data_IF_564349653110
#
_entry.id   IF_564349653110
#
_cell.length_a   1.000
_cell.length_b   1.000
_cell.length_c   1.000
_cell.angle_alpha   90.00
_cell.angle_beta   90.00
_cell.angle_gamma   90.00
#
_symmetry.space_group_name_H-M   'P 1'
#
loop_
_entity.id
_entity.type
_entity.pdbx_description
1 polymer ?
#
# COMPACT_ATOMS: atom_id res chain seq x y z
N UNK A 1 -15.36 -5.53 -5.12
CA UNK A 1 -14.44 -5.27 -3.58
C UNK A 1 -13.72 -5.77 -3.48
N UNK A 2 -14.27 -7.46 -3.06
CA UNK A 2 -13.23 -8.71 -2.42
C UNK A 2 -11.83 -8.73 -3.31
N UNK A 3 -11.82 -8.92 -4.74
CA UNK A 3 -10.85 -8.62 -5.47
C UNK A 3 -9.52 -8.03 -5.16
N UNK A 4 -9.91 -6.56 -5.51
CA UNK A 4 -9.67 -5.40 -4.94
C UNK A 4 -8.92 -5.53 -3.54
N UNK A 5 -9.61 -5.97 -2.73
CA UNK A 5 -9.17 -6.05 -1.40
C UNK A 5 -7.76 -6.72 -0.94
N UNK A 6 -7.81 -8.15 -1.71
CA UNK A 6 -6.78 -9.27 -2.26
C UNK A 6 -5.54 -8.60 -2.22
N UNK A 7 -5.61 -7.56 -2.98
CA UNK A 7 -4.36 -7.06 -4.01
C UNK A 7 -3.90 -6.21 -2.92
N UNK A 8 -4.75 -5.66 -2.13
CA UNK A 8 -4.12 -4.73 -0.45
C UNK A 8 -3.25 -5.26 0.21
N UNK A 9 -3.50 -6.75 -0.29
CA UNK A 9 -2.85 -7.72 0.95
C UNK A 9 -0.89 -7.36 0.81
N UNK A 10 -0.96 -7.54 -0.39
CA UNK A 10 0.37 -7.66 -1.25
C UNK A 10 0.98 -6.32 -0.86
N UNK A 11 0.29 -4.79 -0.78
CA UNK A 11 0.71 -3.40 -0.13
C UNK A 11 1.46 -4.08 1.13
N UNK A 12 0.54 -4.94 1.94
CA UNK A 12 0.67 -4.16 3.75
C UNK A 12 2.13 -5.37 3.93
N UNK A 13 2.31 -6.67 2.71
CA UNK A 13 3.74 -7.10 3.00
C UNK A 13 4.45 -6.46 2.55
N UNK A 14 4.76 -5.38 1.76
CA UNK A 14 5.92 -4.34 1.44
C UNK A 14 5.95 -3.49 3.18
N UNK A 15 4.43 -2.63 2.90
CA UNK A 15 4.70 -1.84 4.33
C UNK A 15 5.29 -2.62 5.82
N UNK A 16 5.25 -3.60 5.95
CA UNK A 16 5.64 -4.46 6.85
C UNK A 16 7.55 -4.70 7.02
N UNK A 17 7.70 -4.86 5.69
CA UNK A 17 9.27 -4.71 5.65
C UNK A 17 9.85 -4.08 6.30
N UNK A 18 9.28 -2.77 6.19
CA UNK A 18 9.87 -1.22 6.78
C UNK A 18 10.18 -1.37 7.89
N UNK A 19 9.51 -2.30 9.13
CA UNK A 19 9.73 -1.89 10.74
C UNK A 19 10.33 -3.05 10.57
N UNK A 20 11.19 -4.14 9.48
CA UNK A 20 11.53 -5.60 9.81
C UNK A 20 13.33 -5.73 8.99
N UNK A 21 12.97 -5.93 7.58
CA UNK A 21 13.95 -5.73 7.11
C UNK A 21 14.93 -4.69 6.70
N UNK A 22 14.20 -3.51 6.75
CA UNK A 22 15.03 -2.17 5.83
C UNK A 22 15.80 -2.10 7.96
N UNK A 23 15.69 -2.17 8.72
CA UNK A 23 15.87 -2.03 10.06
C UNK A 23 17.62 -3.19 9.94
N UNK A 24 17.07 -4.35 9.75
CA UNK A 24 17.90 -5.36 9.65
C UNK A 24 19.12 -4.89 8.59
N UNK A 25 18.68 -4.43 7.39
CA UNK A 25 19.91 -3.76 6.59
C UNK A 25 20.28 -2.52 7.11
N UNK A 26 19.84 -1.70 7.58
CA UNK A 26 20.46 -0.51 8.25
C UNK A 26 21.33 -0.91 9.61
N UNK A 27 20.87 -2.21 9.85
CA UNK A 27 22.20 -2.63 11.11
C UNK A 27 23.42 -3.01 10.64
N UNK A 28 23.03 -3.46 9.28
CA UNK A 28 24.61 -3.80 8.71
C UNK A 28 25.22 -3.20 8.19
N UNK A 29 24.50 -1.45 7.85
CA UNK A 29 25.19 -0.32 6.92
C UNK A 29 26.34 0.38 8.13
N UNK A 30 27.00 1.52 8.29
CA UNK A 30 27.26 2.49 8.58
C UNK A 30 26.76 3.45 9.13
N UNK A 31 26.57 3.61 10.71
CA UNK A 31 25.28 4.33 11.43
C UNK A 31 26.00 5.41 11.81
N UNK A 32 27.49 5.75 11.36
CA UNK A 32 27.57 7.20 11.14
C UNK A 32 27.55 8.35 10.54
N UNK A 33 26.16 9.25 11.14
CA UNK A 33 26.29 10.65 10.16
C UNK A 33 26.98 11.58 10.82
N UNK A 34 28.42 12.03 9.83
CA UNK A 34 29.66 13.06 10.33
C UNK A 34 29.43 13.08 11.98
N UNK A 35 29.68 11.49 12.72
CA UNK A 35 30.05 11.24 14.02
C UNK A 35 29.63 11.33 14.52
N UNK A 36 28.53 11.24 14.26
CA UNK A 36 26.91 11.36 15.55
C UNK A 36 26.34 9.62 15.10
N UNK A 37 26.31 8.87 15.84
CA UNK A 37 25.86 6.97 15.96
C UNK A 37 24.22 7.31 15.31
N UNK A 38 23.60 7.37 14.42
CA UNK A 38 22.50 7.06 13.50
C UNK A 38 21.96 6.08 13.93
N UNK A 39 20.85 5.82 14.83
CA UNK A 39 20.17 3.55 14.72
C UNK A 39 19.32 3.36 13.49
N UNK A 40 19.61 2.51 13.24
CA UNK A 40 18.91 2.13 11.90
C UNK A 40 16.95 1.95 12.23
N UNK A 41 16.61 2.02 13.42
CA UNK A 41 15.28 2.10 13.51
C UNK A 41 14.74 3.50 13.35
N UNK A 42 16.30 4.58 13.62
CA UNK A 42 15.53 6.08 13.50
C UNK A 42 15.05 6.78 11.85
N UNK A 43 15.46 5.64 11.09
CA UNK A 43 15.77 5.88 9.78
C UNK A 43 13.66 5.98 9.66
N UNK A 44 13.06 5.41 10.01
CA UNK A 44 11.50 5.64 9.73
C UNK A 44 10.87 7.31 10.28
N UNK A 45 11.58 8.40 10.87
CA UNK A 45 11.74 9.54 10.79
C UNK A 45 11.63 9.87 9.54
N UNK A 46 12.24 9.54 8.12
CA UNK A 46 12.22 10.25 7.07
C UNK A 46 11.20 9.54 6.26
N UNK A 47 10.25 8.49 6.80
CA UNK A 47 8.95 7.86 5.71
C UNK A 47 7.73 8.85 6.37
N UNK A 48 8.29 8.96 7.78
CA UNK A 48 7.27 10.12 8.67
C UNK A 48 6.68 11.43 7.74
N UNK A 49 8.42 11.86 7.43
CA UNK A 49 8.67 13.51 7.04
C UNK A 49 8.15 13.34 5.37
N UNK A 50 8.45 12.31 4.82
CA UNK A 50 7.45 11.72 3.39
C UNK A 50 6.18 11.87 3.69
N UNK A 51 5.85 11.07 4.25
CA UNK A 51 3.82 11.04 4.55
C UNK A 51 3.21 12.50 4.79
N UNK A 52 3.94 13.42 5.53
CA UNK A 52 3.67 14.54 5.70
C UNK A 52 3.63 15.41 4.44
N UNK A 53 4.66 15.60 4.10
CA UNK A 53 5.05 16.16 2.88
C UNK A 53 3.97 15.91 2.00
N UNK A 54 4.12 14.55 1.31
CA UNK A 54 3.04 14.25 0.58
C UNK A 54 1.53 14.23 0.92
N UNK A 55 1.48 14.25 1.78
CA UNK A 55 0.03 14.81 2.57
C UNK A 55 -0.38 16.01 2.35
N UNK A 56 0.11 17.20 2.66
CA UNK A 56 0.45 18.56 2.27
C UNK A 56 0.44 18.71 0.51
N UNK A 57 1.38 18.06 -0.35
CA UNK A 57 1.40 18.43 -1.66
C UNK A 57 -0.03 17.94 -1.79
N UNK A 58 -0.36 16.74 -1.82
CA UNK A 58 -1.61 15.92 -2.08
C UNK A 58 -2.82 17.12 -1.63
N UNK A 59 -3.01 17.84 -0.90
CA UNK A 59 -4.13 18.75 -0.43
C UNK A 59 -3.75 20.47 -0.95
N UNK A 60 -2.81 20.28 -0.90
CA UNK A 60 -2.24 21.96 -1.97
C UNK A 60 -1.83 21.96 -3.33
N UNK A 61 -1.81 20.58 -3.95
CA UNK A 61 -1.71 20.50 -5.33
C UNK A 61 -3.02 19.60 -6.01
N UNK A 62 -3.38 18.77 -5.61
CA UNK A 62 -4.55 17.87 -6.24
C UNK A 62 -5.56 18.61 -6.01
N UNK A 63 -5.97 19.32 -4.84
CA UNK A 63 -7.18 19.75 -4.46
C UNK A 63 -7.80 21.22 -5.62
N UNK A 64 -6.66 21.91 -5.77
CA UNK A 64 -7.11 23.28 -6.87
C UNK A 64 -6.96 22.41 -8.25
N UNK A 65 -5.93 21.71 -8.49
CA UNK A 65 -5.93 21.30 -10.01
C UNK A 65 -6.77 20.44 -10.29
N UNK A 66 -7.72 20.18 -9.64
CA UNK A 66 -8.98 19.07 -9.73
C UNK A 66 -9.82 20.43 -10.17
N UNK A 67 -10.71 20.60 -11.66
CA UNK A 67 -11.52 21.21 -12.12
C UNK A 67 -12.55 20.43 -12.49
N UNK A 68 -12.46 18.75 -11.88
CA UNK A 68 -12.79 17.89 -12.31
C UNK A 68 -13.81 17.46 -10.45
N UNK A 69 -15.17 17.79 -10.32
CA UNK A 69 -15.63 17.06 -9.20
C UNK A 69 -15.53 15.81 -8.74
N UNK A 70 -14.95 15.08 -10.05
CA UNK A 70 -14.51 13.59 -8.92
C UNK A 70 -12.72 13.01 -8.98
N UNK A 71 -12.06 14.13 -9.40
CA UNK A 71 -10.21 14.38 -9.24
C UNK A 71 -10.49 12.83 -10.02
N UNK A 72 -8.98 12.47 -9.54
CA UNK A 72 -8.27 10.91 -9.93
C UNK A 72 -8.57 9.68 -9.36
N UNK A 73 -9.66 8.74 -9.93
CA UNK A 73 -10.54 7.82 -9.15
C UNK A 73 -9.34 7.03 -7.99
N UNK A 74 -10.47 6.73 -7.26
CA UNK A 74 -10.05 5.94 -6.20
C UNK A 74 -8.78 4.50 -6.87
N UNK A 75 -9.56 3.79 -7.70
CA UNK A 75 -8.91 2.71 -7.93
C UNK A 75 -7.24 3.12 -8.43
N UNK A 76 -6.98 4.46 -9.49
CA UNK A 76 -5.78 4.40 -9.67
C UNK A 76 -4.81 5.71 -8.76
N UNK A 77 -5.63 6.30 -7.55
CA UNK A 77 -4.46 6.65 -6.28
C UNK A 77 -4.13 5.22 -5.82
N UNK A 78 -5.12 4.09 -5.60
CA UNK A 78 -4.41 2.79 -5.35
C UNK A 78 -3.54 2.07 -6.25
N UNK A 79 -3.40 1.80 -7.31
CA UNK A 79 -2.48 1.54 -8.70
C UNK A 79 -1.35 2.38 -8.48
N UNK A 80 -1.48 3.82 -8.12
CA UNK A 80 -0.19 4.13 -8.07
C UNK A 80 0.28 3.88 -6.58
N UNK A 81 -0.24 3.61 -5.92
CA UNK A 81 0.58 3.25 -4.45
C UNK A 81 1.25 2.09 -4.57
N UNK A 82 0.44 1.59 -5.15
CA UNK A 82 1.27 -0.17 -5.33
C UNK A 82 2.47 0.01 -6.16
N UNK A 83 2.51 0.76 -6.97
CA UNK A 83 3.63 1.06 -8.27
C UNK A 83 4.87 1.23 -7.17
N UNK A 84 4.12 2.60 -6.51
CA UNK A 84 5.54 3.15 -5.64
C UNK A 84 5.76 2.21 -4.88
N UNK A 85 5.54 1.64 -4.09
CA UNK A 85 5.50 0.14 -2.88
C UNK A 85 6.63 -0.24 -3.57
N UNK A 86 6.29 -1.17 -4.82
CA UNK A 86 7.25 -1.58 -5.63
C UNK A 86 8.36 -0.93 -6.53
N UNK A 87 8.24 0.06 -6.54
CA UNK A 87 9.57 0.50 -6.76
C UNK A 87 10.35 1.06 -5.50
N UNK A 88 9.89 1.08 -4.36
CA UNK A 88 10.64 1.34 -2.90
C UNK A 88 11.43 0.08 -3.14
N UNK A 89 11.02 -1.60 -3.05
CA UNK A 89 11.75 -2.86 -2.98
C UNK A 89 12.09 -2.66 -3.88
N UNK A 90 12.57 -2.39 -4.83
CA UNK A 90 13.78 -2.38 -6.00
C UNK A 90 14.63 -1.43 -5.52
N UNK A 91 14.24 -0.26 -5.16
CA UNK A 91 15.43 0.73 -4.52
C UNK A 91 16.35 -0.12 -3.22
N UNK A 92 15.26 -0.61 -2.73
CA UNK A 92 16.15 -1.31 -1.44
C UNK A 92 16.72 -2.71 -1.93
N UNK A 93 16.55 -3.76 -2.95
CA UNK A 93 17.06 -4.32 -3.41
C UNK A 93 18.19 -4.19 -4.12
N UNK A 94 18.38 -2.78 -4.85
CA UNK A 94 19.80 -1.78 -5.68
C UNK A 94 20.35 -1.78 -4.14
N UNK A 95 19.86 -1.14 -2.77
CA UNK A 95 20.66 -0.37 -1.91
C UNK A 95 21.48 -1.45 -1.32
N UNK A 96 21.06 -2.65 -0.81
CA UNK A 96 21.34 -4.30 -0.65
C UNK A 96 22.37 -4.91 -1.53
N UNK A 97 22.51 -4.98 -3.27
CA UNK A 97 23.87 -5.13 -4.16
C UNK A 97 24.99 -4.09 -3.67
N UNK A 98 24.53 -2.53 -3.81
CA UNK A 98 25.58 -1.52 -3.50
C UNK A 98 26.28 -1.88 -1.96
N UNK A 99 25.18 -2.49 -0.86
CA UNK A 99 25.74 -2.63 0.84
C UNK A 99 26.90 -3.96 0.55
N UNK A 100 26.61 -5.17 -0.50
CA UNK A 100 26.71 -6.05 -0.33
C UNK A 100 28.69 -6.22 -1.46
N UNK A 101 28.24 -5.30 -2.21
CA UNK A 101 29.57 -4.98 -2.89
C UNK A 101 30.79 -3.96 -2.37
N UNK A 102 30.09 -3.72 -1.08
CA UNK A 102 31.13 -2.73 -0.23
C UNK A 102 31.82 -3.22 1.23
N UNK A 103 31.15 -4.74 1.21
CA UNK A 103 31.33 -5.48 2.48
C UNK A 103 32.95 -6.01 2.20
N UNK A 104 33.97 -5.46 3.40
CA UNK A 104 35.18 -5.96 3.46
C UNK A 104 35.41 -7.46 3.60
N UNK A 105 36.23 -8.69 3.07
CA UNK A 105 36.24 -9.88 4.04
C UNK A 105 36.55 -9.66 5.58
N UNK A 106 35.44 -10.36 6.34
CA UNK A 106 36.34 -9.90 7.97
C UNK A 106 35.37 -9.21 8.66
N UNK A 107 34.65 -7.94 7.98
CA UNK A 107 34.07 -6.96 8.75
C UNK A 107 32.13 -7.28 9.05
N UNK A 108 31.46 -7.47 9.80
CA UNK A 108 30.19 -7.70 9.92
C UNK A 108 29.19 -6.21 9.26
N UNK A 109 29.80 -5.17 9.13
CA UNK A 109 29.26 -3.92 8.73
C UNK A 109 29.74 -3.35 7.58
N UNK A 110 28.95 -3.03 6.86
CA UNK A 110 29.09 -2.35 5.36
C UNK A 110 29.67 -0.88 5.65
N UNK A 111 30.67 -0.26 4.35
CA UNK A 111 31.14 1.15 4.67
C UNK A 111 30.04 2.06 3.89
N UNK A 112 28.75 1.29 3.78
CA UNK A 112 27.59 1.95 3.26
C UNK A 112 27.23 2.54 3.94
N UNK A 113 26.88 4.11 3.85
CA UNK A 113 26.60 4.60 4.57
C UNK A 113 24.71 4.70 4.46
N UNK A 114 23.96 4.85 6.59
CA UNK A 114 23.14 4.63 6.43
C UNK A 114 21.83 5.62 5.67
N UNK A 115 22.59 6.73 5.34
CA UNK A 115 21.65 7.47 3.81
C UNK A 115 21.52 7.31 2.69
N UNK A 116 21.67 6.07 2.00
CA UNK A 116 21.69 5.18 0.90
C UNK A 116 19.98 4.92 1.14
N UNK A 117 19.40 4.70 2.58
CA UNK A 117 18.63 4.12 2.82
C UNK A 117 17.12 5.19 2.51
N UNK A 118 17.37 6.49 2.57
CA UNK A 118 16.81 7.72 1.80
C UNK A 118 15.18 6.81 1.49
N UNK A 119 15.89 6.96 -0.06
CA UNK A 119 14.97 6.58 -1.39
C UNK A 119 13.83 5.15 -1.23
N UNK A 120 13.90 4.31 -0.40
CA UNK A 120 13.28 3.85 -0.08
C UNK A 120 12.49 3.98 0.78
N UNK A 121 12.82 4.66 2.26
CA UNK A 121 12.13 4.76 3.08
C UNK A 121 10.72 6.27 2.81
N UNK A 122 11.32 6.93 1.56
CA UNK A 122 10.54 8.15 0.87
C UNK A 122 8.85 8.20 0.01
N UNK A 123 10.05 6.43 -1.13
CA UNK A 123 9.11 5.64 -1.12
C UNK A 123 7.79 5.37 -0.69
N UNK A 124 7.95 4.78 0.86
CA UNK A 124 7.37 3.76 1.09
C UNK A 124 6.42 4.80 1.56
N UNK A 125 7.05 6.10 2.33
CA UNK A 125 5.95 6.91 3.20
C UNK A 125 5.05 7.84 1.69
N UNK A 126 5.67 7.96 0.66
CA UNK A 126 5.10 8.91 -0.78
C UNK A 126 3.58 7.39 -1.16
N UNK A 127 4.14 6.00 -1.28
CA UNK A 127 2.95 4.68 -1.78
C UNK A 127 1.62 4.92 0.07
N UNK A 128 2.72 5.06 0.47
CA UNK A 128 1.45 4.89 1.53
C UNK A 128 0.27 5.84 1.77
N UNK A 129 0.72 7.21 1.36
CA UNK A 129 -0.24 8.38 1.14
C UNK A 129 -1.41 7.85 -0.25
N UNK A 130 -1.08 7.45 -1.15
CA UNK A 130 -1.71 7.57 -2.08
C UNK A 130 -2.58 6.06 -2.06
N UNK A 131 -1.75 5.11 -1.10
CA UNK A 131 -2.55 3.48 -0.90
C UNK A 131 -3.64 4.00 -0.15
N UNK A 132 -3.35 4.50 1.13
CA UNK A 132 -4.46 4.69 2.60
C UNK A 132 -5.66 5.49 1.74
N UNK A 133 -5.78 6.81 1.18
CA UNK A 133 -6.77 7.55 0.93
C UNK A 133 -7.36 6.65 -0.13
N UNK A 134 -6.71 5.96 -0.80
CA UNK A 134 -7.61 5.24 -1.76
C UNK A 134 -8.42 4.22 -1.62
N UNK A 135 -7.85 3.50 -0.45
CA UNK A 135 -8.63 2.49 0.56
C UNK A 135 -9.63 2.65 1.28
N UNK A 136 -9.53 3.25 1.89
CA UNK A 136 -10.62 4.50 3.07
C UNK A 136 -11.66 5.09 1.83
N UNK A 137 -11.31 5.68 1.08
CA UNK A 137 -12.36 6.29 -0.26
C UNK A 137 -13.20 5.37 -0.74
N UNK A 138 -12.05 4.20 -1.11
CA UNK A 138 -13.21 3.15 -2.11
C UNK A 138 -14.01 2.17 -1.17
N UNK A 139 -13.65 2.13 -0.17
CA UNK A 139 -14.29 1.09 1.09
C UNK A 139 -15.26 1.58 1.76
N UNK A 140 -15.21 3.09 1.97
CA UNK A 140 -16.38 4.16 2.50
C UNK A 140 -17.06 4.25 1.84
N UNK A 141 -16.88 4.65 0.65
CA UNK A 141 -17.42 5.41 -0.65
C UNK A 141 -18.58 3.80 -1.28
N UNK A 142 -18.05 2.50 -1.17
CA UNK A 142 -18.84 1.34 -1.67
C UNK A 142 -19.76 0.61 -0.95
N UNK A 143 -19.63 1.12 0.38
CA UNK A 143 -20.13 0.42 1.36
C UNK A 143 -21.72 1.41 1.85
N UNK A 144 -22.93 0.92 1.65
CA UNK A 144 -24.16 1.17 2.60
C UNK A 144 -23.93 1.86 3.69
N UNK A 145 -24.30 3.07 4.05
CA UNK A 145 -24.38 3.73 5.11
C UNK A 145 -24.36 3.03 6.50
N UNK A 146 -25.24 1.83 6.52
CA UNK A 146 -25.31 0.92 7.49
C UNK A 146 -23.55 0.24 7.51
N UNK A 147 -22.50 0.00 7.35
CA UNK A 147 -21.35 -1.14 7.10
C UNK A 147 -20.48 -0.47 6.66
N UNK A 148 -19.96 1.01 6.67
CA UNK A 148 -18.96 1.61 6.88
C UNK A 148 -17.93 1.44 7.46
N UNK A 149 -18.62 0.68 8.94
CA UNK A 149 -17.20 0.30 9.81
C UNK A 149 -17.01 -1.42 9.35
N UNK A 150 -17.35 -1.68 8.35
CA UNK A 150 -16.56 -3.43 7.58
C UNK A 150 -15.78 -3.11 6.81
N UNK A 151 -15.80 -1.71 6.07
CA UNK A 151 -14.52 -1.56 5.29
C UNK A 151 -13.61 -1.01 6.07
N UNK A 152 -13.65 -0.47 7.13
CA UNK A 152 -12.63 0.03 7.74
C UNK A 152 -11.50 -1.65 8.91
N UNK A 153 -12.91 -2.40 9.15
CA UNK A 153 -12.21 -3.84 9.26
C UNK A 153 -11.51 -4.75 8.40
N UNK A 154 -12.54 -4.73 7.51
CA UNK A 154 -11.57 -4.93 5.79
C UNK A 154 -9.86 -4.49 5.84
N UNK A 155 -9.45 -3.31 5.83
CA UNK A 155 -8.85 -2.82 5.81
C UNK A 155 -7.77 -2.94 7.09
N UNK A 156 -7.72 -3.16 8.06
CA UNK A 156 -7.38 -4.09 9.13
C UNK A 156 -7.04 -5.93 8.94
N UNK A 157 -7.95 -6.18 8.30
CA UNK A 157 -8.12 -7.80 8.06
C UNK A 157 -7.07 -7.46 7.27
N UNK A 158 -6.88 -6.59 6.30
CA UNK A 158 -6.08 -6.88 4.73
C UNK A 158 -4.21 -6.45 5.10
N UNK A 159 -4.18 -5.81 6.56
CA UNK A 159 -2.98 -5.57 7.11
C UNK A 159 -2.47 -7.27 7.72
N UNK A 160 -3.51 -7.76 8.64
CA UNK A 160 -3.08 -8.90 9.71
C UNK A 160 -2.71 -10.22 8.73
N UNK A 161 -3.58 -10.54 7.26
CA UNK A 161 -3.08 -11.79 6.39
C UNK A 161 -1.78 -11.28 5.70
N UNK A 162 -1.70 -10.14 5.39
CA UNK A 162 -0.23 -9.33 4.72
C UNK A 162 0.65 -9.81 5.63
N UNK A 163 0.36 -9.49 7.09
CA UNK A 163 1.48 -9.78 8.18
C UNK A 163 1.81 -11.88 8.21
N UNK A 164 1.13 -12.17 8.21
CA UNK A 164 0.60 -13.81 8.07
C UNK A 164 1.80 -14.21 7.09
N UNK A 165 1.28 -13.61 5.16
CA UNK A 165 1.84 -14.06 4.13
C UNK A 165 3.35 -13.69 4.00
N UNK A 166 3.57 -12.38 5.18
CA UNK A 166 4.89 -12.02 4.70
C UNK A 166 5.82 -12.87 5.97
N UNK A 167 5.15 -13.51 7.05
CA UNK A 167 5.85 -14.47 7.53
C UNK A 167 6.00 -16.20 6.99
N UNK A 168 5.16 -16.17 5.92
CA UNK A 168 4.61 -17.77 5.64
C UNK A 168 5.50 -17.73 4.43
N UNK A 169 5.93 -16.75 3.43
CA UNK A 169 6.82 -16.41 2.21
C UNK A 169 7.85 -16.61 2.81
N UNK A 170 8.56 -15.85 3.87
CA UNK A 170 10.15 -15.84 4.88
C UNK A 170 9.86 -17.32 4.97
N UNK A 171 9.30 -18.08 5.32
CA UNK A 171 9.24 -19.41 6.10
C UNK A 171 9.59 -20.57 4.20
N UNK A 172 7.97 -19.69 3.72
CA UNK A 172 9.02 -20.81 2.42
C UNK A 172 10.15 -20.93 1.91
N UNK A 173 10.20 -19.27 1.87
CA UNK A 173 12.05 -19.22 1.03
C UNK A 173 12.48 -19.95 2.40
N UNK A 174 12.74 -19.78 3.26
CA UNK A 174 13.54 -20.94 3.91
C UNK A 174 14.04 -22.28 3.98
N UNK A 175 12.44 -22.50 3.82
CA UNK A 175 12.16 -24.14 3.90
C UNK A 175 12.81 -24.17 2.39
N UNK A 176 12.97 -23.75 1.05
CA UNK A 176 13.11 -24.65 -0.16
C UNK A 176 14.69 -24.18 -0.28
N UNK A 177 15.19 -22.58 0.09
CA UNK A 177 16.69 -22.32 0.07
C UNK A 177 17.27 -23.39 0.82
N UNK A 178 16.54 -24.20 2.48
CA UNK A 178 17.93 -24.92 2.80
C UNK A 178 17.32 -26.36 2.89
N UNK A 179 16.75 -26.99 1.55
CA UNK A 179 16.74 -28.33 0.97
C UNK A 179 18.05 -28.53 0.23
N UNK A 180 19.04 -28.72 0.97
CA UNK A 180 20.51 -29.19 0.03
C UNK A 180 21.54 -29.03 1.23
N UNK A 181 21.62 -28.75 2.58
CA UNK A 181 22.27 -29.33 3.73
C UNK A 181 23.53 -28.54 3.72
N UNK A 182 23.99 -27.52 2.75
CA UNK A 182 25.31 -26.76 2.50
C UNK A 182 25.62 -25.31 2.65
N UNK A 183 24.63 -24.95 2.17
CA UNK A 183 23.92 -23.15 2.11
C UNK A 183 23.62 -22.57 3.39
N UNK A 184 23.77 -21.41 3.73
CA UNK A 184 23.21 -21.04 4.56
C UNK A 184 22.10 -20.25 3.81
N UNK A 185 20.32 -20.01 4.04
CA UNK A 185 19.87 -19.73 3.74
C UNK A 185 19.16 -18.17 2.82
N UNK A 186 18.37 -18.14 2.37
CA UNK A 186 18.32 -16.51 1.76
C UNK A 186 18.41 -15.41 2.78
N UNK A 187 17.99 -15.84 3.95
CA UNK A 187 17.77 -15.24 5.09
C UNK A 187 18.31 -15.72 6.64
N UNK A 188 19.99 -16.22 6.24
CA UNK A 188 20.51 -16.38 7.86
C UNK A 188 20.80 -15.44 8.94
N UNK A 189 20.96 -15.98 9.86
CA UNK A 189 21.70 -15.29 11.39
C UNK A 189 22.57 -13.98 10.65
N UNK A 190 23.58 -14.47 9.44
CA UNK A 190 24.49 -13.62 9.63
C UNK A 190 24.43 -12.96 8.13
N UNK A 191 23.36 -11.57 8.19
CA UNK A 191 22.97 -11.06 6.77
C UNK A 191 24.64 -10.58 5.64
N UNK A 192 25.35 -11.13 5.97
CA UNK A 192 26.58 -10.92 4.80
C UNK A 192 26.80 -12.03 4.51
N UNK A 193 26.20 -13.43 4.67
CA UNK A 193 25.75 -14.59 4.00
C UNK A 193 24.80 -14.82 3.18
N UNK A 194 23.81 -13.90 3.91
CA UNK A 194 22.73 -13.93 3.15
C UNK A 194 22.31 -13.31 1.78
N UNK A 195 21.20 -13.56 1.26
CA UNK A 195 21.12 -12.67 -0.37
C UNK A 195 19.79 -11.90 0.10
N UNK A 196 19.78 -11.28 1.04
CA UNK A 196 18.49 -9.84 1.52
C UNK A 196 18.22 -9.15 -0.10
N UNK A 197 18.99 -9.25 -0.50
CA UNK A 197 18.81 -8.88 -2.35
C UNK A 197 17.42 -9.66 -3.04
N UNK A 198 18.02 -10.60 -2.99
CA UNK A 198 16.56 -11.26 -3.36
C UNK A 198 15.41 -11.78 -3.03
N UNK A 199 15.48 -11.53 -1.65
CA UNK A 199 14.16 -11.45 -0.87
C UNK A 199 13.71 -10.50 -1.41
N UNK A 200 14.35 -9.05 -1.44
CA UNK A 200 13.19 -7.50 -1.73
C UNK A 200 13.35 -7.56 -3.44
N UNK A 201 13.66 -8.65 -4.31
CA UNK A 201 13.30 -8.52 -5.74
C UNK A 201 12.11 -9.44 -6.01
N UNK A 202 12.30 -10.58 -4.86
CA UNK A 202 11.04 -11.11 -4.75
C UNK A 202 9.50 -10.99 -4.54
N UNK A 203 10.23 -10.11 -3.40
CA UNK A 203 8.64 -9.10 -3.05
C UNK A 203 8.45 -8.10 -4.45
N UNK A 204 9.38 -7.81 -4.56
CA UNK A 204 8.87 -6.37 -5.99
C UNK A 204 8.38 -7.23 -7.13
N UNK A 205 8.99 -8.68 -7.58
CA UNK A 205 8.38 -9.23 -8.49
C UNK A 205 6.79 -9.69 -8.13
N UNK A 206 6.80 -10.24 -6.86
CA UNK A 206 5.15 -10.66 -6.41
C UNK A 206 4.33 -9.28 -6.36
N UNK A 207 5.12 -8.37 -6.16
CA UNK A 207 4.17 -7.06 -6.00
C UNK A 207 3.81 -6.38 -7.67
N UNK A 208 4.92 -6.82 -9.04
CA UNK A 208 4.50 -6.75 -10.06
C UNK A 208 3.55 -7.30 -10.35
N UNK A 209 3.39 -8.47 -10.13
CA UNK A 209 2.37 -9.86 -10.36
C UNK A 209 0.80 -9.02 -10.00
N UNK A 210 1.22 -9.02 -8.70
CA UNK A 210 -0.26 -8.57 -8.11
C UNK A 210 -0.96 -7.06 -8.68
N UNK A 211 0.30 -5.89 -9.08
CA UNK A 211 -0.50 -4.64 -9.69
C UNK A 211 -0.95 -4.87 -11.16
N UNK A 212 -0.53 -6.14 -11.88
CA UNK A 212 -1.15 -6.73 -12.73
C UNK A 212 -2.33 -7.32 -12.88
N UNK A 213 -2.66 -8.19 -11.62
CA UNK A 213 -3.85 -8.54 -11.40
C UNK A 213 -5.01 -7.39 -10.53
N UNK A 214 -4.21 -6.63 -10.14
CA UNK A 214 -4.71 -5.16 -9.37
C UNK A 214 -5.57 -4.45 -10.55
N UNK A 215 -5.02 -4.24 -11.86
CA UNK A 215 -5.13 -3.53 -12.98
C UNK A 215 -6.36 -4.32 -14.02
N UNK A 216 -5.84 -6.05 -13.92
CA UNK A 216 -7.02 -6.49 -14.63
C UNK A 216 -8.36 -6.43 -14.34
N UNK A 217 -8.42 -6.62 -12.22
CA UNK A 217 -9.07 -6.97 -11.85
C UNK A 217 -10.17 -5.02 -11.53
N UNK A 218 -9.32 -4.45 -11.80
CA UNK A 218 -10.13 -2.32 -12.26
C UNK A 218 -10.42 -2.43 -13.22
N UNK A 219 -10.21 -3.19 -14.42
CA UNK A 219 -11.04 -3.45 -15.75
C UNK A 219 -11.79 -4.06 -15.53
N UNK A 220 -12.23 -4.83 -14.86
CA UNK A 220 -13.18 -5.89 -15.11
C UNK A 220 -14.37 -5.38 -13.88
N UNK A 221 -13.89 -4.24 -12.88
CA UNK A 221 -15.12 -4.08 -12.01
C UNK A 221 -15.75 -2.51 -12.51
N UNK A 222 -16.76 -2.91 -12.69
CA UNK A 222 -17.94 -2.18 -13.22
C UNK A 222 -18.08 -1.44 -11.67
N UNK A 223 -17.85 -0.31 -11.48
CA UNK A 223 -18.42 0.51 -11.00
C UNK A 223 -19.87 0.67 -10.63
N UNK A 224 -19.91 -0.19 -9.56
CA UNK A 224 -21.55 0.08 -9.04
C UNK A 224 -21.81 1.91 -8.29
N UNK A 225 -22.39 2.05 -9.75
CA UNK A 225 -23.20 3.55 -9.74
C UNK A 225 -24.11 3.61 -8.42
N UNK A 226 -24.05 3.56 -7.11
CA UNK A 226 -24.95 3.73 -6.08
C UNK A 226 -25.53 4.60 -6.44
N UNK A 227 -25.21 6.21 -7.02
CA UNK A 227 -26.17 7.47 -7.49
C UNK A 227 -26.98 7.43 -8.48
N UNK A 228 -27.01 6.30 -8.89
CA UNK A 228 -28.46 6.63 -9.59
C UNK A 228 -29.83 5.90 -9.14
N UNK A 229 -29.41 4.99 -7.96
CA UNK A 229 -30.37 4.36 -7.46
C UNK A 229 -31.37 5.06 -6.59
N UNK A 230 -30.65 5.83 -5.85
CA UNK A 230 -31.44 6.59 -4.51
C UNK A 230 -31.62 8.27 -5.03
N UNK A 231 -31.12 8.63 -5.57
CA UNK A 231 -31.78 9.82 -6.59
C UNK A 231 -33.10 9.41 -7.25
N UNK A 232 -33.33 8.59 -8.26
CA UNK A 232 -34.34 7.54 -8.84
C UNK A 232 -35.26 7.07 -7.70
N UNK A 233 -35.02 6.68 -7.15
CA UNK A 233 -35.79 6.06 -5.81
C UNK A 233 -37.05 7.64 -5.25
N UNK A 234 -35.59 8.27 -4.75
CA UNK A 234 -36.60 9.74 -3.99
C UNK A 234 -37.18 10.19 -5.16
N UNK A 235 -37.03 10.27 -6.62
CA UNK A 235 -37.67 11.28 -7.46
C UNK A 235 -39.05 10.47 -7.72
N UNK A 236 -39.17 9.12 -8.08
CA UNK A 236 -40.12 8.47 -8.15
C UNK A 236 -41.12 8.14 -7.04
N UNK A 237 -40.38 8.59 -5.56
CA UNK A 237 -41.16 8.71 -4.74
C UNK A 237 -41.95 10.06 -4.56
N UNK A 238 -41.58 10.88 -4.70
CA UNK A 238 -42.09 12.48 -5.00
C UNK A 238 -43.02 12.38 -5.93
N UNK A 239 -42.89 11.80 -7.09
CA UNK A 239 -43.45 11.96 -8.34
C UNK A 239 -44.76 10.91 -8.18
N UNK A 240 -45.10 9.66 -7.15
CA UNK A 240 -45.68 9.05 -7.01
C UNK A 240 -46.97 9.76 -5.75
N UNK A 241 -46.28 10.57 -5.09
CA UNK A 241 -47.17 11.16 -4.40
C UNK A 241 -47.69 12.71 -4.55
N UNK A 242 -46.86 13.65 -5.54
CA UNK A 242 -47.60 14.73 -6.28
C UNK A 242 -49.13 13.86 -7.38
N UNK A 243 -48.99 12.59 -7.92
CA UNK A 243 -50.10 12.07 -8.44
C UNK A 243 -51.11 11.82 -7.65
N UNK A 244 -50.60 11.41 -6.24
CA UNK A 244 -52.01 10.91 -5.61
C UNK A 244 -52.50 12.30 -5.13
N UNK A 245 -52.23 13.19 -4.91
CA UNK A 245 -52.43 14.55 -4.05
C UNK A 245 -53.40 14.73 -5.34
N UNK A 246 -52.53 15.06 -6.48
CA UNK A 246 -53.82 15.37 -7.90
C UNK A 246 -55.20 14.92 -7.67
N UNK A 247 -54.96 13.45 -7.97
CA UNK A 247 -56.44 12.61 -8.04
C UNK A 247 -57.11 12.65 -6.81
N UNK A 248 -56.83 13.16 -5.66
CA UNK A 248 -57.42 13.29 -4.23
C UNK A 248 -58.17 14.52 -4.54
N UNK A 249 -57.65 15.66 -5.23
CA UNK A 249 -57.45 17.16 -4.97
C UNK A 249 -58.65 17.38 -6.80
N UNK A 250 -59.08 16.22 -7.30
CA UNK A 250 -59.71 16.35 -8.46
C UNK A 250 -60.97 15.73 -8.51
N UNK A 251 -61.24 14.47 -7.41
CA UNK A 251 -62.43 13.68 -6.99
C UNK A 251 -63.13 14.63 -6.11
N UNK A 252 -62.43 15.56 -4.98
CA UNK A 252 -62.77 16.28 -4.08
C UNK A 252 -63.85 17.99 -4.71
N UNK A 253 -63.57 17.95 -6.30
CA UNK A 253 -64.13 19.07 -7.34
C UNK A 253 -65.22 18.28 -8.12
N UNK A 254 -65.55 16.84 -8.06
CA UNK A 254 -66.55 16.74 -8.68
C UNK A 254 -67.89 15.92 -7.85
N UNK A 255 -67.46 16.36 -6.78
CA UNK A 255 -68.80 16.17 -6.07
C UNK A 255 -69.52 17.43 -5.76
#
# INVERSE_FOLDING_TARGET
MLPIWACTIMYSVIFTQMSSLFVEQGEAMDPRLRGFPLPAASMSAFDICSVLACTLLYRFLVVPLSNNPRGITELQRMGVGLLIGMLAMVAAGVTEIQRLRRVSPGEHASRLSILWQIPQYILVGASEVFMYVGQLEFFNGQAPDGIKSFGSSLCMASMSVGNYFSSMLVNLVMAVTVRGGAMPGWIPEDLNTGHMDRFYFLIAALAAVDLVLFVMCAKWYKCINLEEDDSTSCLKEGQLEDDELDRVSLNALSV
#
